data_IF_401000788765
#
_entry.id   IF_401000788765
#
_cell.length_a   1.000
_cell.length_b   1.000
_cell.length_c   1.000
_cell.angle_alpha   90.00
_cell.angle_beta   90.00
_cell.angle_gamma   90.00
#
_symmetry.space_group_name_H-M   'P 1'
#
loop_
_entity.id
_entity.type
_entity.pdbx_description
1 polymer ?
#
# COMPACT_ATOMS: atom_id res chain seq x y z
N UNK A 1 0.19 -20.91 -6.45
CA UNK A 1 -1.23 -20.61 -6.18
C UNK A 1 -2.25 -19.75 -6.98
N UNK A 2 -2.59 -20.03 -8.17
CA UNK A 2 -3.32 -19.71 -9.15
C UNK A 2 -3.74 -20.49 -9.89
N UNK A 3 -2.96 -21.06 -10.12
CA UNK A 3 -2.97 -22.35 -11.74
C UNK A 3 -4.41 -22.73 -11.58
N UNK A 4 -5.23 -23.28 -10.51
CA UNK A 4 -5.70 -24.01 -10.13
C UNK A 4 -7.59 -23.60 -10.35
N UNK A 5 -7.62 -22.06 -11.02
CA UNK A 5 -8.57 -21.52 -10.98
C UNK A 5 -8.93 -21.35 -12.72
N UNK A 6 -10.09 -21.97 -13.52
CA UNK A 6 -10.41 -21.06 -14.45
C UNK A 6 -11.22 -19.91 -14.64
N UNK A 7 -10.87 -18.89 -15.79
CA UNK A 7 -10.50 -17.82 -15.28
C UNK A 7 -11.75 -17.42 -16.48
N UNK A 8 -12.55 -16.58 -16.36
CA UNK A 8 -13.67 -15.76 -17.33
C UNK A 8 -13.75 -14.68 -17.51
N UNK A 9 -13.46 -13.92 -18.93
CA UNK A 9 -13.47 -12.36 -18.68
C UNK A 9 -15.28 -11.89 -18.69
N UNK A 10 -15.36 -11.25 -17.97
CA UNK A 10 -16.61 -10.72 -17.80
C UNK A 10 -16.63 -9.30 -18.46
N UNK A 11 -15.86 -8.31 -18.14
CA UNK A 11 -16.03 -6.95 -18.61
C UNK A 11 -15.03 -6.51 -18.60
N UNK A 12 -13.97 -6.35 -20.10
CA UNK A 12 -13.11 -4.97 -19.89
C UNK A 12 -13.22 -3.94 -20.76
N UNK A 13 -12.98 -2.60 -19.90
CA UNK A 13 -12.80 -1.19 -20.54
C UNK A 13 -11.75 -0.50 -19.89
N UNK A 14 -12.32 0.73 -19.98
CA UNK A 14 -10.68 1.80 -19.71
C UNK A 14 -11.31 1.98 -17.76
N UNK A 15 -12.45 1.57 -17.74
CA UNK A 15 -12.86 1.85 -16.01
C UNK A 15 -12.80 0.91 -15.49
N UNK A 16 -13.07 -0.34 -15.76
CA UNK A 16 -13.44 -1.76 -15.08
C UNK A 16 -13.01 -3.01 -15.42
N UNK A 17 -12.81 -3.37 -14.98
CA UNK A 17 -11.84 -4.85 -15.61
C UNK A 17 -12.65 -5.99 -14.31
N UNK A 18 -13.90 -7.27 -15.33
CA UNK A 18 -14.27 -8.20 -14.25
C UNK A 18 -13.95 -9.52 -14.40
N UNK A 19 -13.47 -10.22 -13.51
CA UNK A 19 -13.10 -11.36 -13.79
C UNK A 19 -13.89 -12.15 -12.93
N UNK A 20 -14.62 -13.52 -13.61
CA UNK A 20 -14.91 -14.74 -12.45
C UNK A 20 -13.71 -15.45 -12.66
N UNK A 21 -13.58 -16.14 -11.51
CA UNK A 21 -12.22 -17.33 -10.75
C UNK A 21 -13.54 -18.32 -10.75
N UNK A 22 -12.99 -19.33 -11.52
CA UNK A 22 -14.18 -20.71 -10.89
C UNK A 22 -13.07 -21.80 -10.65
N UNK A 23 -13.28 -22.24 -9.33
CA UNK A 23 -12.65 -23.73 -9.34
C UNK A 23 -13.63 -24.48 -8.31
N UNK A 24 -13.92 -24.97 -6.71
CA UNK A 24 -14.71 -25.39 -6.45
C UNK A 24 -15.83 -24.30 -6.17
N UNK A 25 -15.49 -22.97 -6.03
CA UNK A 25 -16.18 -21.77 -5.80
C UNK A 25 -16.09 -20.65 -6.67
N UNK A 26 -17.28 -20.17 -6.81
CA UNK A 26 -17.11 -18.90 -8.10
C UNK A 26 -17.19 -17.63 -7.36
N UNK A 27 -15.75 -17.16 -7.57
CA UNK A 27 -15.57 -15.72 -7.21
C UNK A 27 -15.69 -14.75 -8.30
N UNK A 28 -16.19 -13.37 -7.88
CA UNK A 28 -16.01 -12.12 -8.72
C UNK A 28 -15.20 -11.32 -8.59
N UNK A 29 -13.93 -11.09 -9.25
CA UNK A 29 -12.96 -10.02 -9.01
C UNK A 29 -12.98 -8.64 -9.91
N UNK A 30 -13.46 -7.42 -9.53
CA UNK A 30 -13.54 -6.14 -10.14
C UNK A 30 -12.30 -5.51 -9.80
N UNK A 31 -12.07 -5.07 -10.85
CA UNK A 31 -10.98 -4.00 -10.75
C UNK A 31 -11.55 -3.04 -11.21
N UNK A 32 -11.95 -1.65 -10.23
CA UNK A 32 -12.58 -0.50 -10.56
C UNK A 32 -11.88 0.57 -10.81
N UNK A 33 -11.70 1.85 -11.71
CA UNK A 33 -10.96 2.84 -11.98
C UNK A 33 -12.10 3.81 -10.83
N UNK A 34 -11.48 4.54 -9.76
CA UNK A 34 -12.15 5.53 -8.93
C UNK A 34 -13.12 5.40 -8.20
N UNK A 35 -13.43 3.42 -7.95
CA UNK A 35 -14.19 2.92 -7.27
C UNK A 35 -14.73 3.62 -6.15
N UNK A 36 -13.74 4.33 -5.37
CA UNK A 36 -14.44 4.85 -4.17
C UNK A 36 -15.38 6.10 -4.20
N UNK A 37 -15.30 6.82 -5.60
CA UNK A 37 -16.32 7.07 -6.01
C UNK A 37 -18.08 6.55 -6.28
N UNK A 38 -18.13 5.36 -6.63
CA UNK A 38 -19.23 4.82 -7.03
C UNK A 38 -19.55 3.50 -6.26
N UNK A 39 -18.53 2.94 -5.29
CA UNK A 39 -18.78 2.04 -4.47
C UNK A 39 -18.60 1.88 -3.27
N UNK A 40 -19.98 1.89 -2.32
CA UNK A 40 -19.84 2.64 -0.93
C UNK A 40 -18.78 1.32 -0.02
N UNK A 41 -18.82 0.15 -0.17
CA UNK A 41 -17.56 -0.64 0.57
C UNK A 41 -16.26 -0.35 -0.03
N UNK A 42 -16.15 -0.12 -1.20
CA UNK A 42 -14.95 0.70 -1.57
C UNK A 42 -14.28 1.87 -1.02
N UNK A 43 -15.24 3.12 -1.08
CA UNK A 43 -15.38 3.98 0.00
C UNK A 43 -14.91 4.36 1.01
N UNK A 44 -15.48 3.54 2.11
CA UNK A 44 -15.67 2.97 3.29
C UNK A 44 -14.07 2.62 3.12
N UNK A 45 -13.46 1.49 2.97
CA UNK A 45 -12.46 1.24 3.15
C UNK A 45 -10.94 2.00 2.45
N UNK A 46 -11.47 2.70 1.78
CA UNK A 46 -10.50 4.11 1.52
C UNK A 46 -10.13 4.86 2.37
N UNK A 47 -11.29 5.21 3.12
CA UNK A 47 -11.24 6.26 4.33
C UNK A 47 -10.58 5.69 5.25
N UNK A 48 -10.91 4.54 5.76
CA UNK A 48 -10.05 3.84 7.16
C UNK A 48 -8.97 3.53 6.48
N UNK A 49 -8.39 2.76 5.10
CA UNK A 49 -6.69 3.18 5.19
C UNK A 49 -6.00 3.74 4.69
N UNK A 50 -6.64 5.33 4.80
CA UNK A 50 -6.46 7.08 5.01
C UNK A 50 -6.24 6.95 6.29
N UNK A 51 -7.25 6.64 7.44
CA UNK A 51 -6.85 7.59 8.81
C UNK A 51 -6.11 6.53 9.15
N UNK A 52 -5.77 5.14 9.10
CA UNK A 52 -5.08 4.44 9.68
C UNK A 52 -3.49 4.81 9.27
N UNK A 53 -3.07 5.07 8.02
CA UNK A 53 -2.29 5.57 7.76
C UNK A 53 -1.62 7.05 8.28
N UNK A 54 -2.13 8.22 8.50
CA UNK A 54 -2.14 9.10 9.28
C UNK A 54 -1.86 8.90 10.39
N UNK A 55 -2.82 7.93 11.08
CA UNK A 55 -1.96 7.88 12.49
C UNK A 55 -0.53 7.15 12.50
N UNK A 56 -0.64 6.27 11.58
CA UNK A 56 0.93 5.71 11.59
C UNK A 56 2.41 6.61 11.38
N UNK A 57 1.75 7.50 10.49
CA UNK A 57 2.81 8.32 9.83
C UNK A 57 3.02 9.36 11.28
N UNK A 58 1.83 10.08 12.11
CA UNK A 58 1.84 10.83 12.99
C UNK A 58 2.63 10.39 14.23
N UNK A 59 2.28 9.03 14.73
CA UNK A 59 3.03 7.87 15.59
C UNK A 59 4.63 7.77 15.04
N UNK A 60 5.21 7.80 14.01
CA UNK A 60 6.61 7.59 13.77
C UNK A 60 7.14 8.88 13.68
N UNK A 61 6.57 10.19 13.20
CA UNK A 61 7.16 11.60 13.69
C UNK A 61 6.93 11.62 14.82
N UNK A 62 6.45 11.14 15.47
CA UNK A 62 6.32 11.62 17.70
C UNK A 62 7.51 10.87 17.90
N UNK A 63 7.56 9.52 17.54
CA UNK A 63 8.51 8.57 17.94
C UNK A 63 10.26 9.01 17.79
N UNK A 64 10.19 9.46 16.48
CA UNK A 64 11.76 10.31 16.27
C UNK A 64 12.11 11.88 17.06
N UNK A 65 10.83 12.45 16.45
CA UNK A 65 10.97 13.52 17.48
C UNK A 65 11.20 14.07 18.66
N UNK A 66 10.98 12.57 19.56
CA UNK A 66 11.69 12.35 21.38
C UNK A 66 13.26 12.38 20.89
N UNK A 67 13.85 11.71 19.88
CA UNK A 67 15.22 11.73 19.64
C UNK A 67 15.91 12.82 18.76
N UNK A 68 15.61 12.92 18.37
CA UNK A 68 16.81 14.19 17.39
C UNK A 68 15.76 15.50 17.41
N UNK A 69 16.23 16.53 17.79
CA UNK A 69 15.79 17.73 17.72
C UNK A 69 15.56 18.28 16.37
N UNK A 70 14.88 19.07 16.30
CA UNK A 70 14.52 19.82 14.94
C UNK A 70 14.13 19.35 14.39
N UNK A 71 13.85 17.72 14.26
CA UNK A 71 13.47 17.15 13.12
C UNK A 71 12.15 17.30 12.17
N UNK A 72 11.89 17.60 11.12
CA UNK A 72 11.32 17.66 10.19
C UNK A 72 10.17 16.54 10.02
N UNK A 73 9.14 16.37 10.11
CA UNK A 73 8.26 15.34 9.96
C UNK A 73 8.22 15.13 8.35
N UNK A 74 7.99 13.98 8.11
CA UNK A 74 7.67 13.30 7.06
C UNK A 74 5.94 13.13 7.06
N UNK A 75 5.28 13.48 6.02
CA UNK A 75 4.22 13.11 5.41
C UNK A 75 4.31 11.21 4.89
N UNK A 76 5.14 10.73 4.61
CA UNK A 76 5.31 9.09 4.29
C UNK A 76 4.93 9.28 2.29
N UNK A 77 5.17 10.42 2.01
CA UNK A 77 4.97 9.89 0.39
C UNK A 77 6.74 9.44 0.04
N UNK A 78 6.45 8.66 -0.93
CA UNK A 78 8.28 8.39 -1.65
C UNK A 78 8.98 9.25 -2.25
N UNK A 79 8.35 10.08 -2.93
CA UNK A 79 9.33 11.05 -3.16
C UNK A 79 9.95 12.29 -2.32
N UNK A 80 10.07 12.25 -1.10
CA UNK A 80 10.74 13.08 0.02
C UNK A 80 11.26 12.29 1.66
N UNK A 81 11.30 10.92 0.97
CA UNK A 81 11.59 9.70 2.17
C UNK A 81 12.85 9.56 2.32
N UNK A 82 13.78 9.72 1.40
CA UNK A 82 15.40 9.29 1.23
C UNK A 82 15.67 10.46 2.39
N UNK A 83 15.21 11.25 2.51
CA UNK A 83 16.16 12.94 3.29
C UNK A 83 15.77 12.22 4.96
N UNK A 84 14.23 11.75 5.18
CA UNK A 84 13.86 11.54 6.92
C UNK A 84 14.51 10.25 6.89
N UNK A 85 14.76 8.70 5.99
CA UNK A 85 15.82 7.47 6.27
C UNK A 85 17.28 8.00 6.79
N UNK A 86 17.86 8.51 6.14
CA UNK A 86 18.90 9.47 6.43
C UNK A 86 19.62 10.04 7.32
N UNK A 87 18.45 11.40 8.10
CA UNK A 87 18.46 11.55 9.51
C UNK A 87 18.12 11.17 10.44
N UNK A 88 17.37 10.04 10.20
CA UNK A 88 16.61 8.84 11.32
C UNK A 88 17.70 8.02 11.67
N UNK A 89 19.07 7.49 10.70
CA UNK A 89 19.66 6.28 10.59
C UNK A 89 20.34 5.89 11.94
N UNK A 90 20.76 6.61 12.54
CA UNK A 90 21.03 6.66 13.73
C UNK A 90 20.45 5.76 14.56
N UNK A 91 19.13 7.10 14.74
CA UNK A 91 17.85 6.22 16.06
C UNK A 91 17.55 5.01 15.04
N UNK A 92 17.24 4.98 14.12
CA UNK A 92 17.09 3.50 13.26
C UNK A 92 18.03 2.20 14.01
N UNK A 93 19.63 2.42 13.29
CA UNK A 93 20.30 1.22 13.96
C UNK A 93 20.62 1.40 15.41
N UNK A 94 20.27 2.23 16.09
CA UNK A 94 19.60 1.50 17.81
C UNK A 94 19.20 0.83 18.06
N UNK A 95 17.67 1.02 17.36
CA UNK A 95 16.51 0.47 17.98
C UNK A 95 15.99 -0.80 16.96
N UNK A 96 17.27 -0.95 15.89
CA UNK A 96 16.80 -2.15 15.12
C UNK A 96 15.89 -2.30 13.91
N UNK A 97 15.61 -0.84 13.59
CA UNK A 97 13.95 -0.21 12.56
C UNK A 97 14.81 -0.59 11.18
N UNK A 98 14.54 -1.51 10.47
CA UNK A 98 14.80 -1.51 9.10
C UNK A 98 14.57 -0.88 7.92
N UNK A 99 15.15 -0.35 6.88
CA UNK A 99 15.28 0.56 5.97
C UNK A 99 14.07 -0.40 4.94
N UNK A 100 13.58 -0.87 4.76
CA UNK A 100 12.75 -1.46 4.12
C UNK A 100 11.08 -1.15 4.91
N UNK A 101 11.23 -1.17 6.34
CA UNK A 101 9.82 -0.51 7.02
C UNK A 101 9.22 0.99 5.93
N UNK A 102 10.21 1.65 5.37
CA UNK A 102 10.02 2.97 5.03
C UNK A 102 9.88 3.07 3.56
N UNK A 103 10.15 1.61 2.52
CA UNK A 103 10.09 1.64 1.15
C UNK A 103 9.37 0.62 0.79
N UNK A 104 8.68 0.62 -0.17
CA UNK A 104 7.78 -0.03 -0.84
C UNK A 104 8.49 -0.53 -1.17
N UNK A 105 8.88 -1.60 -1.18
CA UNK A 105 9.54 -3.04 -1.99
C UNK A 105 8.29 -3.58 -3.13
N UNK A 106 8.80 -3.24 -4.30
CA UNK A 106 8.27 -3.60 -5.52
C UNK A 106 8.72 -5.13 -6.21
N UNK A 107 7.68 -5.82 -5.08
CA UNK A 107 8.26 -7.04 -5.56
C UNK A 107 7.75 -7.23 -7.26
N UNK A 108 8.91 -7.98 -7.82
CA UNK A 108 8.99 -8.50 -9.27
C UNK A 108 8.24 -9.49 -9.59
N UNK A 109 6.53 -9.37 -9.10
CA UNK A 109 5.76 -9.83 -9.28
C UNK A 109 5.04 -9.36 -11.18
N UNK A 110 5.63 -8.64 -11.92
CA UNK A 110 5.99 -8.13 -13.00
C UNK A 110 6.75 -9.58 -13.72
N UNK A 111 7.18 -10.56 -13.52
CA UNK A 111 7.52 -11.51 -14.24
C UNK A 111 6.88 -13.06 -14.53
N UNK A 112 5.18 -13.04 -13.55
CA UNK A 112 4.34 -13.56 -13.59
C UNK A 112 3.51 -13.51 -15.04
N UNK A 113 3.86 -12.86 -15.83
CA UNK A 113 3.14 -12.20 -16.96
C UNK A 113 4.18 -12.50 -18.55
N UNK A 114 5.42 -13.00 -17.94
CA UNK A 114 6.28 -13.10 -18.80
C UNK A 114 6.15 -14.88 -19.68
#
# INVERSE_FOLDING_TARGET
>A
MLGDFKIKILEQNRNISSYELSNSLAVRISFIKEGDKTHFPIALSSVFSKYIRERFIKNINEFFATKIQNLKPTKGYAYKIEKFIEVTNDVRKKYDIATNCFLRKRDSLLRLFD
#
